data_IF_843977325004
#
_entry.id   IF_843977325004
#
_cell.length_a   1.000
_cell.length_b   1.000
_cell.length_c   1.000
_cell.angle_alpha   90.00
_cell.angle_beta   90.00
_cell.angle_gamma   90.00
#
_symmetry.space_group_name_H-M   'P 1'
#
loop_
_entity.id
_entity.type
_entity.pdbx_description
1 polymer ?
#
# COMPACT_ATOMS: atom_id res chain seq x y z
N UNK A 1 -16.13 10.31 35.44
CA UNK A 1 -15.71 8.99 36.79
C UNK A 1 -16.28 7.86 36.38
N UNK A 2 -15.18 7.01 36.02
CA UNK A 2 -16.04 5.51 35.58
C UNK A 2 -16.83 4.92 37.16
N UNK A 3 -17.10 4.65 37.99
CA UNK A 3 -17.19 3.92 38.84
C UNK A 3 -17.56 2.83 38.75
N UNK A 4 -16.21 2.08 38.74
CA UNK A 4 -15.66 0.59 38.87
C UNK A 4 -16.51 0.28 40.18
N UNK A 5 -17.14 -1.38 40.23
CA UNK A 5 -17.81 -2.18 41.24
C UNK A 5 -16.27 -2.20 42.55
N UNK A 6 -16.43 -1.72 43.93
CA UNK A 6 -15.68 -1.88 45.17
C UNK A 6 -15.92 -3.02 45.34
N UNK A 7 -14.70 -3.55 45.74
CA UNK A 7 -14.84 -4.91 46.56
C UNK A 7 -14.13 -4.85 47.59
N UNK A 8 -15.12 -5.02 48.84
CA UNK A 8 -14.63 -5.33 50.69
C UNK A 8 -13.70 -6.25 50.90
N UNK A 9 -12.40 -6.23 50.91
CA UNK A 9 -11.64 -7.18 51.71
C UNK A 9 -11.45 -6.99 53.18
N UNK A 10 -12.21 -8.27 53.92
CA UNK A 10 -12.06 -8.42 55.46
C UNK A 10 -10.71 -9.03 55.85
N UNK A 11 -9.97 -8.07 56.51
CA UNK A 11 -9.73 -8.92 57.11
C UNK A 11 -9.40 -10.41 58.32
N UNK A 12 -9.41 -11.43 58.00
CA UNK A 12 -9.90 -11.95 59.13
C UNK A 12 -9.43 -12.18 60.82
N UNK A 13 -7.88 -11.84 60.82
CA UNK A 13 -6.91 -11.55 61.73
C UNK A 13 -7.24 -10.91 62.58
N UNK A 14 -8.04 -9.61 61.82
CA UNK A 14 -7.47 -8.45 62.18
C UNK A 14 -9.25 -7.37 62.81
N UNK A 15 -9.91 -7.91 62.17
CA UNK A 15 -11.60 -7.80 61.48
C UNK A 15 -12.04 -6.49 60.62
N UNK A 16 -10.69 -5.97 60.03
CA UNK A 16 -10.52 -4.76 59.39
C UNK A 16 -11.31 -4.91 58.34
N UNK A 17 -12.64 -4.35 57.66
CA UNK A 17 -12.60 -4.56 56.46
C UNK A 17 -12.40 -3.25 55.66
N UNK A 18 -11.54 -3.11 54.61
CA UNK A 18 -11.06 -1.83 53.56
C UNK A 18 -12.01 -2.14 52.62
N UNK A 19 -11.91 -1.08 51.87
CA UNK A 19 -12.87 -0.75 50.94
C UNK A 19 -11.33 -0.71 50.03
N UNK A 20 -11.48 -1.53 49.09
CA UNK A 20 -10.52 -2.02 47.72
C UNK A 20 -10.86 -1.35 46.38
N UNK A 21 -10.67 -0.45 46.08
CA UNK A 21 -10.58 0.09 45.08
C UNK A 21 -10.07 0.15 44.17
N UNK A 22 -10.32 -0.85 42.72
CA UNK A 22 -9.43 -0.81 42.28
C UNK A 22 -9.65 0.17 40.89
N UNK A 23 -9.24 1.21 40.82
CA UNK A 23 -8.97 2.51 40.01
C UNK A 23 -8.24 1.99 38.79
N UNK A 24 -8.65 1.65 37.94
CA UNK A 24 -8.67 1.68 36.41
C UNK A 24 -7.82 3.34 35.99
N UNK A 25 -6.24 2.88 35.71
CA UNK A 25 -5.58 4.37 35.72
C UNK A 25 -5.84 5.04 34.49
N UNK A 26 -6.36 4.70 33.63
CA UNK A 26 -7.15 5.27 32.45
C UNK A 26 -8.39 5.77 32.73
N UNK A 27 -8.28 7.54 32.27
CA UNK A 27 -9.73 8.21 32.26
C UNK A 27 -10.43 7.64 31.16
N UNK A 28 -11.65 8.80 31.12
CA UNK A 28 -12.69 8.33 30.11
C UNK A 28 -11.49 8.08 28.49
N UNK A 29 -10.87 9.39 28.31
CA UNK A 29 -10.26 9.43 27.00
C UNK A 29 -8.87 8.79 26.74
N UNK A 30 -8.56 7.94 27.99
CA UNK A 30 -7.81 6.98 28.08
C UNK A 30 -7.96 6.01 27.31
N UNK A 31 -9.40 5.43 28.22
CA UNK A 31 -10.01 3.76 27.92
C UNK A 31 -10.58 4.28 26.36
N UNK A 32 -11.28 5.59 26.09
CA UNK A 32 -11.20 5.78 24.47
C UNK A 32 -10.63 5.44 23.71
N UNK A 33 -9.17 5.92 23.81
CA UNK A 33 -7.87 5.90 23.17
C UNK A 33 -7.25 4.20 22.93
N UNK A 34 -7.12 3.72 23.65
CA UNK A 34 -7.37 1.66 24.17
C UNK A 34 -8.05 1.12 23.14
N UNK A 35 -9.59 1.80 23.25
CA UNK A 35 -10.50 0.92 22.16
C UNK A 35 -10.27 1.09 20.81
N UNK A 36 -9.59 2.24 20.49
CA UNK A 36 -9.61 3.24 19.12
C UNK A 36 -8.31 2.35 18.79
N UNK A 37 -6.87 2.22 19.44
CA UNK A 37 -5.90 1.46 19.06
C UNK A 37 -5.99 -0.02 18.91
N UNK A 38 -6.89 -0.80 19.56
CA UNK A 38 -7.23 -2.04 20.01
C UNK A 38 -8.04 -2.37 18.21
N UNK A 39 -9.24 -1.72 17.93
CA UNK A 39 -10.01 -1.62 16.72
C UNK A 39 -9.10 -1.36 15.20
N UNK A 40 -8.10 -0.55 15.70
CA UNK A 40 -7.06 -0.10 14.52
C UNK A 40 -5.85 -1.15 14.48
N UNK A 41 -5.79 -2.04 15.21
CA UNK A 41 -5.08 -3.19 15.17
C UNK A 41 -5.79 -4.26 15.06
N UNK A 42 -7.02 -4.59 15.47
CA UNK A 42 -7.73 -5.62 14.21
C UNK A 42 -8.11 -5.25 13.08
N UNK A 43 -8.17 -4.59 12.63
CA UNK A 43 -8.66 -4.05 11.34
C UNK A 43 -6.98 -4.54 10.51
N UNK A 44 -5.85 -4.14 10.65
CA UNK A 44 -4.66 -4.78 10.41
C UNK A 44 -5.03 -5.74 9.90
N UNK A 45 -5.55 -6.61 10.86
CA UNK A 45 -4.99 -8.00 10.93
C UNK A 45 -5.67 -8.34 9.62
N UNK A 46 -7.11 -8.00 9.33
CA UNK A 46 -7.73 -8.18 8.17
C UNK A 46 -6.87 -7.94 6.99
N UNK A 47 -6.40 -6.53 6.88
CA UNK A 47 -5.63 -6.24 5.68
C UNK A 47 -4.85 -6.45 5.91
N UNK A 48 -4.13 -7.31 6.67
CA UNK A 48 -2.34 -8.24 5.88
C UNK A 48 -3.28 -9.04 5.27
N UNK A 49 -3.80 -10.18 5.77
CA UNK A 49 -4.55 -11.12 4.66
C UNK A 49 -4.84 -10.66 3.27
N UNK A 50 -5.47 -9.57 2.93
CA UNK A 50 -5.80 -8.82 1.89
C UNK A 50 -4.59 -8.75 1.07
N UNK A 51 -3.31 -7.80 1.57
CA UNK A 51 -2.37 -7.41 0.86
C UNK A 51 -1.74 -8.50 0.96
N UNK A 52 -1.27 -9.22 1.50
CA UNK A 52 -0.72 -10.85 0.98
C UNK A 52 -1.51 -11.42 0.18
N UNK A 53 -2.68 -11.72 -0.24
CA UNK A 53 -3.08 -12.14 -1.71
C UNK A 53 -2.97 -11.31 -2.56
N UNK A 54 -2.95 -9.87 -2.67
CA UNK A 54 -2.52 -9.03 -3.43
C UNK A 54 -1.15 -8.96 -4.04
N UNK A 55 -0.41 -9.32 -3.01
CA UNK A 55 1.53 -9.56 -3.45
C UNK A 55 1.44 -10.77 -3.65
N UNK A 56 0.67 -11.54 -4.08
CA UNK A 56 0.90 -13.16 -4.38
C UNK A 56 1.53 -13.41 -6.02
N UNK A 57 2.45 -13.96 -6.44
CA UNK A 57 3.31 -13.41 -7.25
C UNK A 57 2.60 -14.54 -8.60
N UNK A 58 1.57 -15.18 -8.67
CA UNK A 58 0.77 -15.75 -9.60
C UNK A 58 -0.10 -14.48 -10.14
N UNK A 59 -0.03 -13.02 -9.46
CA UNK A 59 -1.01 -12.33 -10.38
C UNK A 59 -0.31 -11.24 -10.85
N UNK A 60 1.23 -11.25 -10.93
CA UNK A 60 2.15 -10.60 -11.87
C UNK A 60 2.19 -10.89 -13.14
N UNK A 61 1.88 -12.22 -13.41
CA UNK A 61 2.28 -12.42 -15.08
C UNK A 61 0.94 -12.19 -15.57
N UNK A 62 -0.33 -12.27 -15.32
CA UNK A 62 -1.22 -11.74 -15.75
C UNK A 62 -1.52 -10.42 -16.21
N UNK A 63 -1.21 -9.10 -14.83
CA UNK A 63 -0.88 -7.75 -15.27
C UNK A 63 0.50 -7.58 -16.17
N UNK A 64 1.05 -8.29 -16.33
CA UNK A 64 1.74 -8.10 -17.11
C UNK A 64 1.86 -8.42 -19.09
N UNK A 65 0.97 -9.26 -19.14
CA UNK A 65 0.77 -9.89 -20.14
C UNK A 65 -0.87 -9.24 -20.67
N UNK A 66 -1.95 -8.74 -19.60
CA UNK A 66 -3.00 -8.33 -19.80
C UNK A 66 -3.03 -7.27 -20.63
N UNK A 67 -4.19 -6.61 -21.61
CA UNK A 67 -4.27 -5.27 -22.13
C UNK A 67 -3.98 -4.34 -22.18
N UNK A 68 -2.58 -3.88 -21.07
CA UNK A 68 -1.14 -2.90 -21.58
C UNK A 68 -0.26 -3.46 -21.71
N UNK A 69 -0.40 -4.33 -22.12
CA UNK A 69 0.93 -5.27 -22.36
C UNK A 69 1.45 -5.91 -23.69
N UNK A 70 0.59 -5.26 -24.82
CA UNK A 70 0.87 -5.85 -25.97
C UNK A 70 2.15 -5.95 -26.10
N UNK A 71 2.88 -7.16 -26.77
CA UNK A 71 4.19 -6.99 -26.86
C UNK A 71 5.35 -7.62 -26.10
N UNK A 72 4.86 -7.44 -24.63
CA UNK A 72 5.84 -7.84 -24.06
C UNK A 72 5.75 -9.29 -23.35
N UNK A 73 6.84 -10.10 -22.53
CA UNK A 73 6.60 -10.75 -21.52
C UNK A 73 7.07 -10.95 -20.11
N UNK A 74 6.86 -11.60 -19.44
CA UNK A 74 7.54 -11.94 -18.41
C UNK A 74 8.72 -12.53 -18.18
N UNK A 75 10.06 -11.96 -18.06
CA UNK A 75 10.94 -13.01 -18.88
C UNK A 75 11.43 -13.68 -16.80
N UNK A 76 11.49 -12.57 -15.67
CA UNK A 76 11.37 -12.91 -14.28
C UNK A 76 10.42 -12.20 -13.39
N UNK A 77 10.98 -12.30 -12.39
CA UNK A 77 10.08 -11.78 -11.31
C UNK A 77 10.76 -12.24 -9.65
N UNK A 78 11.04 -11.46 -9.15
CA UNK A 78 11.77 -11.48 -8.18
C UNK A 78 10.41 -10.57 -6.77
N UNK A 79 9.88 -11.23 -5.57
CA UNK A 79 9.58 -10.54 -4.96
C UNK A 79 10.35 -9.66 -3.98
N UNK A 80 9.65 -8.55 -3.37
CA UNK A 80 10.47 -7.52 -2.39
C UNK A 80 11.32 -8.53 -1.27
N UNK A 81 12.47 -8.47 -0.99
CA UNK A 81 13.04 -9.12 -0.20
C UNK A 81 12.91 -8.69 0.86
N UNK A 82 13.27 -7.31 1.27
CA UNK A 82 12.41 -6.26 2.49
C UNK A 82 11.09 -5.99 2.67
N UNK A 83 9.88 -6.59 2.22
CA UNK A 83 8.76 -6.86 2.58
C UNK A 83 8.16 -8.34 3.06
N UNK A 84 8.83 -7.84 4.50
CA UNK A 84 7.99 -8.78 5.48
C UNK A 84 6.83 -7.66 6.59
N UNK A 85 6.31 -8.20 7.71
CA UNK A 85 5.17 -8.34 7.76
C UNK A 85 5.44 -7.16 9.02
N UNK A 86 7.04 -7.15 9.09
CA UNK A 86 7.39 -5.93 10.61
C UNK A 86 8.16 -4.51 9.87
N UNK A 87 8.47 -4.58 8.25
CA UNK A 87 9.20 -3.76 8.02
C UNK A 87 8.18 -2.51 7.91
N UNK A 88 9.11 -1.44 8.08
CA UNK A 88 8.26 0.16 7.94
C UNK A 88 7.62 0.59 6.78
N UNK A 89 7.71 -0.14 5.94
CA UNK A 89 7.00 0.53 4.66
C UNK A 89 5.70 -0.10 4.25
N UNK A 90 5.78 -1.82 4.98
CA UNK A 90 4.45 -2.72 5.01
C UNK A 90 3.71 -2.28 5.92
N UNK A 91 4.14 -1.76 7.15
CA UNK A 91 3.21 -1.40 7.91
C UNK A 91 2.63 -0.01 8.25
N UNK A 92 3.06 0.94 7.36
CA UNK A 92 3.08 2.00 6.92
C UNK A 92 1.94 1.99 5.87
N UNK A 93 2.04 1.15 4.87
CA UNK A 93 0.63 0.71 4.04
C UNK A 93 -0.34 0.34 4.50
N UNK A 94 -0.50 -0.22 5.94
CA UNK A 94 -0.91 -1.22 6.27
C UNK A 94 -2.11 -0.24 7.36
N UNK A 95 -1.57 0.55 8.08
CA UNK A 95 -1.88 1.79 8.88
C UNK A 95 -2.64 3.12 8.40
N UNK A 96 -2.57 3.48 6.56
CA UNK A 96 -3.25 3.63 5.67
C UNK A 96 -3.94 3.04 5.67
N UNK A 97 -4.02 1.81 5.04
CA UNK A 97 -5.46 1.38 4.48
C UNK A 97 -6.47 0.79 5.69
N UNK A 98 -5.31 1.34 6.82
CA UNK A 98 -6.67 0.78 8.27
C UNK A 98 -7.64 2.44 8.46
N UNK A 99 -6.67 2.99 8.23
CA UNK A 99 -7.48 4.53 8.48
C UNK A 99 -8.46 4.52 7.35
N UNK A 100 -8.78 4.38 6.08
CA UNK A 100 -9.75 3.99 5.13
C UNK A 100 -9.99 3.41 5.15
N UNK A 101 -10.36 1.98 6.06
CA UNK A 101 -11.27 0.81 6.09
C UNK A 101 -12.64 1.14 6.32
N UNK A 102 -13.17 2.70 6.89
CA UNK A 102 -14.54 3.04 5.93
C UNK A 102 -14.76 3.10 4.94
N UNK A 103 -14.22 3.71 4.00
CA UNK A 103 -14.54 4.35 2.65
C UNK A 103 -14.21 2.92 1.75
N UNK A 104 -13.51 1.76 2.53
CA UNK A 104 -13.34 0.57 1.58
C UNK A 104 -14.72 -0.21 2.00
N UNK A 105 -15.03 0.09 2.87
CA UNK A 105 -17.11 -0.87 3.39
C UNK A 105 -17.70 -0.24 2.72
N UNK A 106 -17.76 1.00 2.71
CA UNK A 106 -18.74 1.44 1.69
C UNK A 106 -18.86 1.67 -0.23
N UNK A 107 -17.50 1.22 -0.23
CA UNK A 107 -17.33 0.76 -1.52
C UNK A 107 -17.62 -0.83 -2.04
N UNK A 108 -16.76 -1.37 -1.14
CA UNK A 108 -17.58 -3.31 -1.42
C UNK A 108 -19.03 -3.00 -1.01
N UNK A 109 -20.12 -2.52 0.09
CA UNK A 109 -21.28 -2.27 0.13
C UNK A 109 -22.01 -1.76 -1.25
N UNK A 110 -21.68 -1.08 -1.65
CA UNK A 110 -22.30 -0.26 -3.00
C UNK A 110 -22.46 -1.22 -4.01
N UNK A 111 -21.33 -2.00 -4.09
CA UNK A 111 -21.66 -2.94 -5.20
C UNK A 111 -22.49 -4.38 -5.28
N UNK A 112 -22.94 -4.28 -3.93
CA UNK A 112 -24.08 -5.58 -3.51
C UNK A 112 -25.68 -4.92 -4.16
N UNK A 113 -25.82 -3.73 -4.88
CA UNK A 113 -27.39 -3.36 -5.46
C UNK A 113 -27.48 -2.27 -6.55
N UNK A 114 -26.64 -1.43 -7.23
CA UNK A 114 -27.00 -0.54 -7.94
C UNK A 114 -25.47 -0.40 -8.79
N UNK A 115 -25.97 -0.55 -10.44
CA UNK A 115 -24.64 -0.20 -10.90
C UNK A 115 -24.91 1.29 -11.42
N UNK A 116 -23.48 1.84 -10.29
CA UNK A 116 -22.56 2.15 -10.68
C UNK A 116 -21.92 2.44 -12.00
N UNK A 117 -21.50 3.20 -13.33
CA UNK A 117 -19.66 3.06 -14.01
C UNK A 117 -19.30 2.88 -12.75
N UNK A 118 -18.60 1.37 -13.75
CA UNK A 118 -17.04 0.95 -12.93
C UNK A 118 -16.37 1.67 -11.67
N UNK A 119 -16.61 1.29 -10.70
CA UNK A 119 -16.05 2.34 -9.48
C UNK A 119 -14.03 1.45 -9.50
N UNK A 120 -13.68 2.13 -9.74
CA UNK A 120 -12.26 2.09 -9.65
C UNK A 120 -11.77 1.57 -8.45
N UNK A 121 -10.78 0.31 -8.93
CA UNK A 121 -10.42 -0.40 -7.46
C UNK A 121 -9.66 0.38 -6.34
N UNK A 122 -9.85 0.16 -5.23
CA UNK A 122 -9.56 1.40 -4.63
C UNK A 122 -8.15 1.38 -4.02
N UNK A 123 -7.52 -0.47 -4.32
CA UNK A 123 -6.18 -1.20 -4.58
C UNK A 123 -5.40 -0.99 -6.06
N UNK A 124 -4.76 -1.01 -6.79
CA UNK A 124 -4.41 -0.81 -7.84
C UNK A 124 -2.75 -1.46 -7.88
N UNK A 125 -2.60 -2.08 -8.80
CA UNK A 125 -1.19 -2.76 -9.13
C UNK A 125 -0.88 -1.78 -10.14
N UNK A 126 0.92 -0.75 -10.38
CA UNK A 126 0.71 -0.36 -10.98
C UNK A 126 2.34 -0.39 -11.08
N UNK A 127 3.03 -0.16 -12.26
CA UNK A 127 4.36 0.13 -12.68
C UNK A 127 4.89 1.36 -12.82
N UNK A 128 6.70 0.93 -12.02
CA UNK A 128 7.20 2.35 -12.09
C UNK A 128 8.35 1.88 -12.61
N UNK A 129 8.84 2.52 -13.74
CA UNK A 129 10.18 2.43 -14.61
C UNK A 129 11.03 3.18 -13.39
N UNK A 130 12.07 3.19 -13.88
CA UNK A 130 13.57 3.70 -13.03
C UNK A 130 14.93 3.39 -13.34
N UNK A 131 15.36 4.20 -13.40
CA UNK A 131 17.24 3.76 -13.72
C UNK A 131 17.71 2.22 -12.49
N UNK A 132 18.58 1.26 -13.23
CA UNK A 132 19.02 0.53 -12.29
C UNK A 132 19.40 1.17 -11.08
N UNK A 133 20.37 2.11 -11.01
CA UNK A 133 20.54 2.44 -9.49
C UNK A 133 19.72 2.80 -8.30
N UNK A 134 18.70 2.98 -8.57
CA UNK A 134 17.44 3.25 -7.66
C UNK A 134 17.05 2.34 -7.13
N UNK A 135 16.86 0.91 -7.62
CA UNK A 135 16.01 -0.33 -8.01
C UNK A 135 16.49 -0.26 -6.42
N UNK A 136 17.58 -1.02 -5.57
CA UNK A 136 17.60 -1.25 -4.54
C UNK A 136 17.24 -0.57 -3.25
N UNK A 137 17.43 0.82 -3.58
CA UNK A 137 16.35 1.94 -2.58
C UNK A 137 15.27 1.85 -2.43
N UNK A 138 14.90 1.88 -3.81
CA UNK A 138 13.33 1.70 -3.72
C UNK A 138 12.69 0.95 -3.01
N UNK A 139 13.39 -0.98 -3.61
CA UNK A 139 12.70 -1.72 -3.04
C UNK A 139 12.66 -2.03 -1.68
N UNK A 140 13.77 -1.30 -0.98
CA UNK A 140 14.11 -1.30 0.26
C UNK A 140 13.44 -0.66 1.32
N UNK A 141 13.59 0.80 0.81
CA UNK A 141 13.28 1.97 1.99
C UNK A 141 11.78 2.59 1.04
N UNK A 142 11.56 1.99 -0.23
CA UNK A 142 10.13 3.21 -0.52
C UNK A 142 10.81 4.05 -1.38
N UNK A 143 9.75 4.69 -1.92
CA UNK A 143 10.21 6.12 -3.06
C UNK A 143 10.61 7.11 -1.81
N UNK A 144 11.54 7.93 -2.10
CA UNK A 144 11.92 8.94 -1.18
C UNK A 144 11.42 10.29 -1.58
N UNK A 145 10.49 10.58 -0.70
CA UNK A 145 9.63 12.06 -0.97
C UNK A 145 10.37 13.07 -1.31
N UNK A 146 11.40 13.26 -0.61
CA UNK A 146 12.84 14.48 -0.74
C UNK A 146 13.16 14.71 -2.61
N UNK A 147 13.37 13.41 -2.91
CA UNK A 147 13.92 13.22 -4.38
C UNK A 147 13.09 13.28 -5.61
N UNK A 148 11.45 13.88 -5.27
CA UNK A 148 10.62 13.92 -6.06
C UNK A 148 10.69 15.03 -6.68
N UNK A 149 10.33 14.70 -7.94
CA UNK A 149 10.42 16.06 -9.17
C UNK A 149 9.33 15.86 -8.71
N UNK A 150 8.89 17.20 -8.94
CA UNK A 150 7.16 17.89 -9.16
C UNK A 150 6.48 17.46 -7.82
N UNK A 151 7.27 17.34 -6.69
CA UNK A 151 6.54 16.59 -5.20
C UNK A 151 5.23 15.29 -5.26
N UNK A 152 5.62 14.49 -6.78
CA UNK A 152 4.95 13.64 -6.94
C UNK A 152 5.49 12.38 -7.33
N UNK A 153 5.03 10.94 -7.22
CA UNK A 153 5.51 9.97 -7.76
C UNK A 153 4.30 9.38 -8.76
N UNK A 154 4.79 9.05 -10.05
CA UNK A 154 4.21 8.58 -10.78
C UNK A 154 4.50 6.82 -11.32
N UNK A 155 3.39 6.55 -11.57
CA UNK A 155 3.09 5.45 -11.59
C UNK A 155 2.37 4.82 -13.22
N UNK A 156 3.20 3.36 -14.02
CA UNK A 156 1.62 3.54 -14.94
C UNK A 156 0.79 2.24 -14.67
N UNK A 157 -0.26 2.28 -15.25
CA UNK A 157 -0.96 0.97 -15.32
C UNK A 157 -0.84 0.15 -16.23
N UNK A 158 0.26 0.87 -16.93
CA UNK A 158 0.84 -0.88 -18.13
C UNK A 158 2.26 -0.70 -17.94
N UNK A 159 2.80 -1.78 -18.25
CA UNK A 159 3.95 -1.70 -17.79
C UNK A 159 5.03 -1.47 -19.06
N UNK A 160 4.64 -1.19 -20.80
CA UNK A 160 4.97 -0.50 -21.70
C UNK A 160 5.14 1.09 -21.15
N UNK A 161 4.00 1.86 -20.84
CA UNK A 161 4.56 3.08 -20.19
C UNK A 161 5.65 3.47 -19.10
N UNK A 162 5.96 2.28 -18.36
CA UNK A 162 7.36 2.40 -17.84
C UNK A 162 8.58 1.85 -17.72
N UNK A 163 8.59 1.24 -19.26
CA UNK A 163 9.87 1.27 -19.75
C UNK A 163 10.80 2.41 -20.34
N UNK A 164 10.22 3.37 -20.63
CA UNK A 164 11.12 4.94 -21.27
C UNK A 164 11.88 5.48 -20.16
N UNK A 165 11.05 5.16 -19.01
CA UNK A 165 12.08 5.05 -17.65
C UNK A 165 12.87 4.61 -17.07
N UNK A 166 13.41 3.10 -17.67
CA UNK A 166 14.05 2.51 -17.03
C UNK A 166 16.01 2.64 -18.01
N UNK A 167 15.92 3.20 -19.20
CA UNK A 167 17.15 4.37 -19.65
C UNK A 167 17.67 4.87 -19.40
N UNK A 168 19.20 5.36 -18.81
CA UNK A 168 19.60 6.03 -18.18
C UNK A 168 19.92 7.34 -19.18
N UNK A 169 19.69 6.89 -20.96
CA UNK A 169 20.25 8.03 -21.87
C UNK A 169 18.98 8.50 -22.06
N UNK A 170 18.07 8.51 -21.55
CA UNK A 170 16.58 9.43 -21.91
C UNK A 170 16.57 10.71 -21.16
N UNK A 171 17.49 11.62 -21.75
CA UNK A 171 17.28 13.01 -21.35
C UNK A 171 15.94 13.93 -22.37
N UNK A 172 15.31 13.29 -23.28
CA UNK A 172 14.73 13.87 -24.23
C UNK A 172 13.67 13.44 -24.91
N UNK A 173 12.45 14.31 -24.86
CA UNK A 173 11.09 14.06 -25.98
C UNK A 173 11.60 13.07 -27.20
N UNK A 174 12.23 11.24 -27.20
CA UNK A 174 12.15 10.63 -28.59
C UNK A 174 12.28 9.12 -27.82
N UNK A 175 11.36 9.07 -26.70
CA UNK A 175 11.23 7.32 -26.49
C UNK A 175 10.86 6.73 -27.53
N UNK A 176 9.90 7.31 -28.19
CA UNK A 176 8.65 6.55 -29.05
C UNK A 176 9.67 6.13 -30.40
N UNK A 177 10.73 6.45 -30.35
CA UNK A 177 11.45 6.53 -31.56
C UNK A 177 12.89 5.34 -31.70
N UNK A 178 12.94 4.55 -30.73
CA UNK A 178 13.77 4.08 -30.26
C UNK A 178 13.35 2.61 -30.08
N UNK A 179 14.17 1.23 -30.57
CA UNK A 179 13.63 -0.13 -30.32
C UNK A 179 14.33 0.47 -28.44
N UNK A 180 13.60 0.18 -27.30
CA UNK A 180 13.86 -0.16 -26.10
C UNK A 180 15.35 -0.57 -26.19
N UNK A 181 16.46 -1.09 -25.32
CA UNK A 181 17.52 -1.65 -25.44
C UNK A 181 16.99 -2.87 -25.66
N UNK A 182 17.98 -3.75 -26.59
CA UNK A 182 18.01 -5.49 -27.44
C UNK A 182 17.55 -6.22 -26.20
N UNK A 183 17.03 -6.17 -25.19
CA UNK A 183 17.04 -6.71 -24.00
C UNK A 183 16.10 -6.76 -22.80
N UNK A 184 16.26 -7.61 -21.91
CA UNK A 184 15.18 -7.48 -20.29
C UNK A 184 14.96 -6.01 -19.68
N UNK A 185 14.38 -5.47 -19.37
CA UNK A 185 14.28 -4.51 -18.65
C UNK A 185 13.46 -4.82 -17.57
N UNK A 186 14.36 -4.44 -15.98
CA UNK A 186 14.09 -4.40 -14.83
C UNK A 186 12.39 -3.05 -14.65
N UNK A 187 10.92 -3.48 -13.89
CA UNK A 187 10.68 -2.55 -13.63
C UNK A 187 10.15 -3.04 -12.28
N UNK A 188 9.60 -1.99 -11.13
CA UNK A 188 8.91 -1.91 -9.94
C UNK A 188 7.55 -2.31 -10.07
N UNK A 189 6.60 -2.83 -9.51
CA UNK A 189 5.71 -3.37 -8.95
C UNK A 189 5.42 -2.48 -8.02
N UNK A 190 4.15 -1.69 -8.05
CA UNK A 190 3.44 -1.43 -7.03
C UNK A 190 2.24 -1.80 -6.29
N UNK A 191 1.73 -1.88 -5.31
CA UNK A 191 0.85 -1.43 -4.83
C UNK A 191 0.32 -0.11 -4.21
N UNK A 192 -0.79 0.45 -4.86
CA UNK A 192 -1.39 2.15 -4.42
C UNK A 192 -2.98 2.20 -4.07
N UNK A 193 -3.07 2.98 -2.78
CA UNK A 193 -4.20 3.26 -2.84
C UNK A 193 -5.11 4.43 -3.61
N UNK A 194 -5.55 4.27 -4.58
CA UNK A 194 -6.19 5.02 -5.05
C UNK A 194 -7.38 6.18 -4.39
N UNK A 195 -7.27 6.55 -3.26
CA UNK A 195 -8.24 6.95 -2.54
C UNK A 195 -8.02 8.42 -1.69
N UNK A 196 -8.53 9.53 -2.04
CA UNK A 196 -8.12 10.47 -1.26
C UNK A 196 -7.58 10.47 -0.17
N UNK A 197 -6.51 11.12 0.27
CA UNK A 197 -5.96 12.41 0.19
C UNK A 197 -5.04 11.91 -0.61
N UNK A 198 -4.13 10.72 -0.74
CA UNK A 198 -2.96 10.18 -1.15
C UNK A 198 -3.17 9.85 -2.61
N UNK A 199 -4.11 9.72 -3.52
CA UNK A 199 -4.26 10.02 -4.81
C UNK A 199 -4.49 10.94 -5.46
N UNK A 200 -3.87 11.77 -6.29
CA UNK A 200 -4.31 12.92 -7.17
C UNK A 200 -5.09 12.83 -8.07
N UNK A 201 -4.87 11.99 -9.17
CA UNK A 201 -5.76 11.30 -10.60
C UNK A 201 -5.07 10.81 -11.43
N UNK A 202 -5.75 10.33 -12.32
CA UNK A 202 -5.15 9.38 -13.21
C UNK A 202 -5.19 10.88 -14.44
N UNK A 203 -3.73 10.15 -14.92
CA UNK A 203 -3.37 11.19 -16.74
C UNK A 203 -3.28 9.96 -17.87
N UNK A 204 -3.41 10.91 -18.97
CA UNK A 204 -3.07 9.75 -20.23
C UNK A 204 -3.77 8.87 -20.47
N UNK A 205 -5.80 9.12 -20.51
CA UNK A 205 -6.28 8.04 -20.37
C UNK A 205 -6.11 6.51 -19.55
N UNK A 206 -6.10 7.26 -18.63
CA UNK A 206 -5.87 6.38 -17.38
C UNK A 206 -4.77 5.55 -17.05
N UNK A 207 -3.61 5.84 -17.98
CA UNK A 207 -1.67 5.30 -17.96
C UNK A 207 -1.52 5.47 -17.17
N UNK A 208 -1.52 6.64 -16.37
CA UNK A 208 -0.63 7.01 -15.41
C UNK A 208 -1.26 7.14 -14.33
N UNK A 209 -0.65 7.03 -13.46
CA UNK A 209 -1.34 7.27 -11.51
C UNK A 209 -0.53 8.18 -10.94
N UNK A 210 -1.23 9.44 -10.42
CA UNK A 210 -0.25 10.54 -9.75
C UNK A 210 -0.54 10.03 -8.35
N UNK A 211 0.55 10.17 -7.48
CA UNK A 211 0.14 10.21 -6.27
C UNK A 211 1.50 11.35 -5.41
N UNK A 212 0.48 11.35 -4.24
CA UNK A 212 1.05 12.57 -3.59
C UNK A 212 1.63 12.29 -1.98
N UNK A 213 1.17 10.86 -1.83
CA UNK A 213 2.01 10.26 -0.28
C UNK A 213 2.43 8.87 -0.73
N UNK A 214 3.42 8.64 -0.19
CA UNK A 214 4.60 7.52 -0.11
C UNK A 214 4.04 6.77 0.82
N UNK A 215 2.79 7.29 1.98
CA UNK A 215 2.11 6.28 2.48
C UNK A 215 1.17 5.34 2.21
N UNK A 216 0.59 5.66 0.60
CA UNK A 216 -0.36 5.15 0.17
C UNK A 216 0.84 3.95 -1.15
N UNK A 217 1.62 4.16 -0.98
CA UNK A 217 2.28 3.19 -2.33
C UNK A 217 3.20 2.18 -1.24
N UNK A 218 3.28 1.04 -1.67
CA UNK A 218 4.18 -0.41 -1.20
C UNK A 218 4.82 -1.00 -2.50
N UNK A 219 5.98 -1.27 -2.93
CA UNK A 219 6.95 -1.98 -4.03
C UNK A 219 6.81 -3.33 -3.31
N UNK A 220 6.18 -4.07 -4.31
CA UNK A 220 5.53 -5.55 -4.01
C UNK A 220 6.66 -6.56 -5.08
N UNK A 221 7.27 -6.18 -6.07
CA UNK A 221 8.19 -6.93 -7.00
C UNK A 221 9.06 -6.31 -7.44
N UNK A 222 9.83 -6.85 -7.92
CA UNK A 222 10.98 -6.42 -9.07
C UNK A 222 10.49 -7.26 -10.18
N UNK A 223 10.10 -6.88 -11.82
CA UNK A 223 9.80 -7.96 -12.92
C UNK A 223 10.67 -7.18 -13.67
N UNK A 224 10.89 -8.25 -14.46
CA UNK A 224 11.86 -8.24 -15.86
C UNK A 224 11.44 -8.64 -17.22
N UNK A 225 11.07 -8.04 -17.32
CA UNK A 225 10.12 -7.65 -19.10
C UNK A 225 10.93 -7.96 -20.11
N UNK A 226 10.36 -8.12 -21.39
CA UNK A 226 11.47 -7.80 -22.97
C UNK A 226 9.91 -7.54 -23.84
N UNK A 227 10.38 -6.92 -24.93
CA UNK A 227 9.68 -6.87 -26.11
C UNK A 227 9.65 -8.30 -26.78
N UNK A 228 8.63 -9.33 -26.81
CA UNK A 228 8.58 -10.33 -27.92
C UNK A 228 8.72 -10.23 -29.25
#
# INVERSE_FOLDING_TARGET
>A
MVELPSMTKTDTVTGRTSEIRIACPLDAAGIAAAIAKAEHAQKKLVLHDLVESLRAPEHIEDLVKGDGGNGLELVGQRPNPYLDRESDQYQRFLDTLAQHMHDLKEMLVNESGQKRRRAEPPIEHVFHGTRPENLDSIVRDGMDPRLRRAKRDYFATKPAYSLDFTNPYLGSYFARHFPGPDGPQKLLVFLVLTLPVGFLRKEGNDAVVVMDKVEYELPIFEVTVRYK
#
